data_IF_230443127682
#
_entry.id   IF_230443127682
#
_cell.length_a   1.000
_cell.length_b   1.000
_cell.length_c   1.000
_cell.angle_alpha   90.00
_cell.angle_beta   90.00
_cell.angle_gamma   90.00
#
_symmetry.space_group_name_H-M   'P 1'
#
loop_
_entity.id
_entity.type
_entity.pdbx_description
1 polymer ?
#
# COMPACT_ATOMS: atom_id res chain seq x y z
N UNK A 1 -12.47 1.20 18.43
CA UNK A 1 -12.84 1.23 17.09
C UNK A 1 -13.88 0.08 16.45
N UNK A 2 -14.38 0.48 15.97
CA UNK A 2 -14.88 -0.92 14.80
C UNK A 2 -13.87 -1.88 13.98
N UNK A 3 -13.75 -3.03 14.18
CA UNK A 3 -13.01 -3.73 14.11
C UNK A 3 -12.32 -3.95 12.50
N UNK A 4 -13.15 -3.64 11.79
CA UNK A 4 -13.20 -2.92 10.21
C UNK A 4 -11.95 -2.00 10.45
N UNK A 5 -11.68 -0.66 11.21
CA UNK A 5 -11.08 0.52 10.87
C UNK A 5 -9.72 -0.15 11.45
N UNK A 6 -9.57 -0.73 12.40
CA UNK A 6 -8.26 -1.28 12.77
C UNK A 6 -7.84 -2.46 11.64
N UNK A 7 -8.28 -2.93 11.09
CA UNK A 7 -8.39 -4.07 10.32
C UNK A 7 -7.41 -3.28 8.90
N UNK A 8 -8.37 -2.34 8.34
CA UNK A 8 -8.21 -1.29 7.43
C UNK A 8 -6.60 -0.50 7.67
N UNK A 9 -6.39 -0.10 8.78
CA UNK A 9 -5.40 0.94 9.19
C UNK A 9 -4.19 -0.52 9.34
N UNK A 10 -4.36 -1.81 9.43
CA UNK A 10 -3.19 -2.61 9.70
C UNK A 10 -2.82 -2.80 8.30
N UNK A 11 -4.05 -2.64 7.30
CA UNK A 11 -4.07 -3.00 5.89
C UNK A 11 -2.68 -2.67 4.89
N UNK A 12 -3.30 -0.66 5.50
CA UNK A 12 -2.57 0.41 5.04
C UNK A 12 -1.16 0.89 5.76
N UNK A 13 -1.02 0.23 6.82
CA UNK A 13 0.42 -0.01 6.93
C UNK A 13 1.54 -1.12 6.46
N UNK A 14 0.59 -2.38 6.51
CA UNK A 14 1.37 -3.42 5.60
C UNK A 14 1.63 -2.93 4.13
N UNK A 15 0.92 -2.14 3.66
CA UNK A 15 0.82 -2.10 1.99
C UNK A 15 1.88 -1.25 2.13
N UNK A 16 2.05 0.14 2.96
CA UNK A 16 3.68 1.35 2.62
C UNK A 16 4.66 0.50 3.08
N UNK A 17 4.67 -0.25 4.12
CA UNK A 17 5.97 -1.03 4.11
C UNK A 17 6.38 -1.96 3.20
N UNK A 18 5.51 -2.77 2.29
CA UNK A 18 5.85 -3.29 1.37
C UNK A 18 6.21 -2.66 0.19
N UNK A 19 5.73 -1.24 -0.62
CA UNK A 19 5.86 -0.70 -1.15
C UNK A 19 7.21 -0.25 -0.58
N UNK A 20 7.63 0.10 0.14
CA UNK A 20 8.89 0.46 0.62
C UNK A 20 9.90 -0.04 0.57
N UNK A 21 9.51 -1.41 0.38
CA UNK A 21 10.65 -2.46 0.61
C UNK A 21 11.11 -2.64 -0.79
N UNK A 22 9.87 -2.41 -1.81
CA UNK A 22 9.93 -2.84 -3.11
C UNK A 22 10.84 -1.71 -3.72
N UNK A 23 10.59 -0.44 -3.48
CA UNK A 23 11.27 0.41 -3.89
C UNK A 23 12.68 0.60 -3.62
N UNK A 24 13.06 0.02 -2.61
CA UNK A 24 14.30 0.44 -1.73
C UNK A 24 15.35 -0.94 -1.80
N UNK A 25 14.82 -1.64 -1.98
CA UNK A 25 15.28 -3.28 -1.67
C UNK A 25 15.31 -3.70 -3.42
N UNK A 26 14.47 -4.04 -3.18
CA UNK A 26 13.54 -5.45 -4.12
C UNK A 26 14.14 -5.17 -5.64
N UNK A 27 13.21 -4.16 -6.08
CA UNK A 27 14.19 -3.21 -7.84
C UNK A 27 14.97 -2.54 -7.74
N UNK A 28 16.02 -2.29 -6.72
CA UNK A 28 17.45 -2.12 -6.79
C UNK A 28 18.12 -3.46 -7.04
N UNK A 29 17.69 -4.48 -6.18
CA UNK A 29 18.54 -5.55 -6.25
C UNK A 29 18.31 -6.56 -7.72
N UNK A 30 16.99 -6.60 -7.83
CA UNK A 30 16.65 -6.84 -9.69
C UNK A 30 17.12 -6.74 -10.65
N UNK A 31 17.66 -4.79 -10.44
CA UNK A 31 18.36 -4.02 -11.06
C UNK A 31 19.71 -4.66 -11.66
N UNK A 32 19.97 -4.83 -10.18
CA UNK A 32 21.52 -5.47 -9.57
C UNK A 32 21.97 -6.44 -10.73
N UNK A 33 21.08 -7.20 -10.68
CA UNK A 33 21.97 -8.70 -11.13
C UNK A 33 20.71 -8.76 -12.43
N UNK A 34 20.31 -7.47 -13.38
CA UNK A 34 20.37 -7.65 -14.19
C UNK A 34 19.09 -8.44 -15.18
N UNK A 35 18.40 -9.37 -13.84
CA UNK A 35 16.95 -10.04 -13.77
C UNK A 35 15.85 -9.11 -14.13
N UNK A 36 15.48 -8.92 -16.13
CA UNK A 36 14.74 -7.99 -16.17
C UNK A 36 13.24 -8.59 -15.90
N UNK A 37 13.05 -9.98 -15.99
CA UNK A 37 11.66 -10.38 -15.68
C UNK A 37 11.33 -10.35 -14.07
N UNK A 38 11.96 -10.31 -13.15
CA UNK A 38 12.00 -9.94 -12.12
C UNK A 38 11.48 -8.40 -11.64
N UNK A 39 12.54 -7.19 -12.36
CA UNK A 39 12.05 -6.12 -12.67
C UNK A 39 11.13 -5.64 -13.01
N UNK A 40 10.62 -6.31 -14.13
CA UNK A 40 9.06 -6.09 -14.88
C UNK A 40 8.03 -6.37 -13.81
N UNK A 41 8.24 -7.82 -12.88
CA UNK A 41 6.73 -8.37 -12.05
C UNK A 41 7.09 -6.99 -11.16
N UNK A 42 8.43 -6.79 -10.14
CA UNK A 42 8.38 -6.15 -9.23
C UNK A 42 7.81 -4.86 -9.10
N UNK A 43 8.19 -4.21 -10.40
CA UNK A 43 7.47 -2.77 -10.76
C UNK A 43 6.17 -3.20 -11.19
N UNK A 44 5.33 -4.06 -11.53
CA UNK A 44 3.76 -3.64 -11.55
C UNK A 44 3.22 -4.15 -10.16
N UNK A 45 3.86 -5.14 -9.38
CA UNK A 45 3.47 -5.05 -7.88
C UNK A 45 3.94 -3.51 -7.18
N UNK A 46 4.66 -3.26 -7.64
CA UNK A 46 4.33 -1.53 -7.04
C UNK A 46 3.85 -1.07 -7.43
N UNK A 47 3.28 -0.46 -8.25
CA UNK A 47 2.18 0.44 -8.93
C UNK A 47 1.20 -0.63 -8.59
N UNK A 48 0.69 -1.58 -8.30
CA UNK A 48 -0.72 -2.09 -7.23
C UNK A 48 -0.62 -1.60 -6.47
N UNK A 49 0.56 -1.50 -5.25
CA UNK A 49 0.32 -1.29 -3.95
C UNK A 49 0.02 0.49 -3.91
N UNK A 50 0.72 0.99 -4.71
CA UNK A 50 0.11 2.67 -5.07
C UNK A 50 -1.02 2.93 -5.17
N UNK A 51 -2.14 2.03 -6.08
CA UNK A 51 -3.57 1.70 -6.30
C UNK A 51 -4.06 1.46 -5.36
N UNK A 52 -3.60 0.11 -4.31
CA UNK A 52 -4.43 -0.13 -3.24
C UNK A 52 -4.41 0.47 -1.80
N UNK A 53 -3.12 1.38 -2.16
CA UNK A 53 -2.59 2.38 -0.24
C UNK A 53 -3.98 3.60 -0.76
N UNK A 54 -4.01 4.00 -1.96
CA UNK A 54 -4.86 5.48 -2.00
C UNK A 54 -6.35 4.79 -1.71
N UNK A 55 -6.70 3.63 -2.29
CA UNK A 55 -7.82 2.61 -1.67
C UNK A 55 -8.07 3.52 -0.29
N UNK A 56 -7.23 2.59 0.67
CA UNK A 56 -7.28 2.40 1.92
C UNK A 56 -7.77 3.77 2.59
N UNK A 57 -6.76 4.03 2.39
CA UNK A 57 -6.78 5.79 2.38
C UNK A 57 -7.98 7.06 2.13
N UNK A 58 -8.39 6.46 0.85
CA UNK A 58 -9.80 7.21 0.64
C UNK A 58 -10.96 6.27 1.62
N UNK A 59 -10.64 5.37 1.77
CA UNK A 59 -11.92 4.44 3.03
C UNK A 59 -11.51 5.11 4.19
N UNK A 60 -10.64 5.31 4.81
CA UNK A 60 -10.00 5.51 5.90
C UNK A 60 -10.53 6.63 5.86
N UNK A 61 -10.19 7.76 4.96
CA UNK A 61 -10.94 9.07 5.39
C UNK A 61 -12.52 9.03 5.62
N UNK A 62 -13.10 8.29 4.62
CA UNK A 62 -14.81 8.09 4.46
C UNK A 62 -15.29 8.33 6.13
N UNK A 63 -14.20 7.10 6.59
CA UNK A 63 -14.22 6.30 8.12
C UNK A 63 -14.23 7.68 8.86
N UNK A 64 -13.60 8.17 8.44
CA UNK A 64 -13.00 9.33 9.50
C UNK A 64 -14.81 10.73 9.56
N UNK A 65 -14.89 11.06 8.45
CA UNK A 65 -15.83 11.89 7.90
C UNK A 65 -16.85 11.51 8.47
N UNK A 66 -17.56 10.38 8.26
CA UNK A 66 -19.09 9.47 8.75
C UNK A 66 -19.05 10.15 10.33
N UNK A 67 -17.72 10.06 11.28
CA UNK A 67 -18.02 10.85 12.62
C UNK A 67 -18.93 12.55 12.88
N UNK A 68 -18.95 13.11 11.91
CA UNK A 68 -18.88 14.30 11.82
C UNK A 68 -20.64 14.74 11.48
N UNK A 69 -21.44 13.44 11.29
CA UNK A 69 -22.77 13.79 11.06
C UNK A 69 -23.94 12.91 11.90
N UNK A 70 -23.43 13.16 13.59
CA UNK A 70 -24.00 12.53 14.58
C UNK A 70 -23.76 13.77 15.31
N UNK A 71 -24.44 14.85 15.25
CA UNK A 71 -25.15 15.88 15.88
C UNK A 71 -25.67 16.57 15.57
#
# INVERSE_FOLDING_TARGET
>A
MRNENYNLLKLLHNSLDDQWRLEKHYLKDAKKCGCKSCSMLLGKLRNQLTVNIAALQKELAMHMGKKGKLS
#
